data_IF_568799135128
#
_entry.id   IF_568799135128
#
_cell.length_a   1.000
_cell.length_b   1.000
_cell.length_c   1.000
_cell.angle_alpha   90.00
_cell.angle_beta   90.00
_cell.angle_gamma   90.00
#
_symmetry.space_group_name_H-M   'P 1'
#
loop_
_entity.id
_entity.type
_entity.pdbx_description
1 polymer ?
#
# COMPACT_ATOMS: atom_id res chain seq x y z
N UNK A 1 -11.58 5.13 -35.37
CA UNK A 1 -11.68 6.74 -34.83
C UNK A 1 -11.23 6.85 -33.52
N UNK A 2 -9.80 7.40 -33.04
CA UNK A 2 -9.51 8.00 -31.88
C UNK A 2 -10.43 7.67 -30.55
N UNK A 3 -10.17 6.97 -29.66
CA UNK A 3 -11.41 7.02 -28.61
C UNK A 3 -11.74 8.22 -27.92
N UNK A 4 -12.91 8.46 -27.38
CA UNK A 4 -13.54 9.85 -27.21
C UNK A 4 -13.48 9.76 -25.67
N UNK A 5 -12.96 9.04 -24.85
CA UNK A 5 -13.15 8.24 -23.60
C UNK A 5 -12.21 9.55 -23.25
N UNK A 6 -11.39 10.14 -23.11
CA UNK A 6 -10.45 11.00 -22.56
C UNK A 6 -10.62 12.43 -22.96
N UNK A 7 -11.89 12.62 -23.66
CA UNK A 7 -12.12 14.39 -24.18
C UNK A 7 -14.23 14.07 -24.38
N UNK A 8 -14.07 15.43 -23.31
CA UNK A 8 -15.38 15.76 -22.93
C UNK A 8 -15.20 17.53 -23.88
N UNK A 9 -15.43 17.69 -24.96
CA UNK A 9 -15.17 19.09 -25.38
C UNK A 9 -16.36 20.33 -24.55
N UNK A 10 -17.37 19.41 -23.63
CA UNK A 10 -18.32 20.44 -23.68
C UNK A 10 -17.87 21.10 -21.95
N UNK A 11 -16.57 20.28 -21.51
CA UNK A 11 -16.41 20.17 -20.04
C UNK A 11 -15.12 20.65 -19.89
N UNK A 12 -14.29 20.22 -20.85
CA UNK A 12 -12.45 20.83 -20.97
C UNK A 12 -12.03 21.79 -21.03
N UNK A 13 -11.23 21.80 -20.88
CA UNK A 13 -10.44 23.19 -21.38
C UNK A 13 -10.37 23.58 -22.85
N UNK A 14 -10.93 24.07 -23.72
CA UNK A 14 -10.90 24.10 -25.17
C UNK A 14 -8.96 24.03 -25.53
N UNK A 15 -7.89 24.21 -24.68
CA UNK A 15 -6.82 24.09 -24.88
C UNK A 15 -6.34 22.28 -25.20
N UNK A 16 -6.61 21.99 -23.90
CA UNK A 16 -6.64 20.65 -23.21
C UNK A 16 -7.21 19.97 -24.52
N UNK A 17 -8.46 20.52 -24.89
CA UNK A 17 -9.36 19.56 -26.22
C UNK A 17 -8.36 19.48 -27.43
N UNK A 18 -7.26 20.89 -28.04
CA UNK A 18 -6.74 21.07 -28.72
C UNK A 18 -5.82 20.09 -28.74
N UNK A 19 -5.11 19.95 -27.65
CA UNK A 19 -3.86 18.78 -28.19
C UNK A 19 -4.52 17.64 -27.97
N UNK A 20 -5.56 17.52 -27.49
CA UNK A 20 -5.72 15.74 -27.01
C UNK A 20 -6.23 15.58 -28.45
N UNK A 21 -6.93 16.57 -29.17
CA UNK A 21 -7.05 15.99 -30.95
C UNK A 21 -5.57 15.64 -31.67
N UNK A 22 -4.58 16.45 -31.63
CA UNK A 22 -3.52 16.12 -32.16
C UNK A 22 -2.86 14.19 -31.82
N UNK A 23 -3.35 13.93 -31.38
CA UNK A 23 -2.81 12.68 -30.84
C UNK A 23 -3.20 11.68 -32.19
N UNK A 24 -1.59 11.40 -32.52
CA UNK A 24 -1.98 10.34 -33.67
C UNK A 24 -1.93 8.75 -33.36
N UNK A 25 -2.12 8.35 -32.35
CA UNK A 25 -2.37 6.79 -31.81
C UNK A 25 -3.74 7.03 -31.25
N UNK A 26 -4.16 5.48 -30.58
CA UNK A 26 -5.27 5.68 -30.36
C UNK A 26 -5.16 5.28 -28.89
N UNK A 27 -5.78 6.12 -27.90
CA UNK A 27 -5.47 5.93 -26.00
C UNK A 27 -5.62 5.09 -25.71
N UNK A 28 -6.74 4.23 -26.47
CA UNK A 28 -7.42 3.30 -25.45
C UNK A 28 -6.41 1.85 -25.94
N UNK A 29 -5.39 1.56 -26.96
CA UNK A 29 -4.93 0.64 -27.13
C UNK A 29 -3.45 0.72 -26.40
N UNK A 30 -3.26 2.15 -26.61
CA UNK A 30 -1.97 2.59 -25.58
C UNK A 30 -2.05 2.03 -24.31
N UNK A 31 -3.68 2.46 -23.64
CA UNK A 31 -3.93 2.16 -22.37
C UNK A 31 -3.99 0.50 -22.16
N UNK A 32 -4.57 -0.34 -22.77
CA UNK A 32 -4.39 -1.76 -23.01
C UNK A 32 -3.12 -2.03 -22.66
N UNK A 33 -2.16 -1.57 -24.15
CA UNK A 33 -0.91 -2.19 -23.48
C UNK A 33 0.02 -1.69 -22.55
N UNK A 34 -0.18 -0.79 -21.87
CA UNK A 34 0.51 -0.32 -20.57
C UNK A 34 0.11 -1.16 -19.28
N UNK A 35 -1.31 -1.11 -19.65
CA UNK A 35 -2.07 -2.08 -18.37
C UNK A 35 -2.70 -3.73 -18.49
N UNK A 36 -1.50 -4.35 -20.06
CA UNK A 36 -1.91 -5.71 -20.22
C UNK A 36 -3.14 -6.29 -20.10
N UNK A 37 -3.79 -5.35 -20.88
CA UNK A 37 -5.48 -5.92 -21.43
C UNK A 37 -6.34 -5.32 -20.11
N UNK A 38 -5.43 -4.97 -19.03
CA UNK A 38 -6.89 -4.09 -17.46
C UNK A 38 -7.31 -3.22 -17.78
N UNK A 39 -7.07 -2.28 -18.81
CA UNK A 39 -7.58 -0.72 -18.55
C UNK A 39 -9.26 -0.65 -18.42
N UNK A 40 -10.02 -1.26 -18.98
CA UNK A 40 -11.35 -1.85 -18.69
C UNK A 40 -11.60 -2.01 -17.19
N UNK A 41 -11.08 -2.71 -16.59
CA UNK A 41 -11.11 -3.37 -15.08
C UNK A 41 -10.50 -2.06 -14.16
N UNK A 42 -9.51 -1.75 -14.48
CA UNK A 42 -9.00 -0.27 -13.64
C UNK A 42 -10.07 0.66 -13.82
N UNK A 43 -10.51 1.17 -14.88
CA UNK A 43 -11.98 1.95 -15.22
C UNK A 43 -13.24 1.71 -14.30
N UNK A 44 -13.55 0.41 -14.20
CA UNK A 44 -14.28 -0.09 -12.83
C UNK A 44 -14.13 0.60 -11.70
N UNK A 45 -12.99 -0.26 -11.70
CA UNK A 45 -12.23 0.14 -10.09
C UNK A 45 -12.13 1.45 -9.73
N UNK A 46 -12.01 2.50 -10.61
CA UNK A 46 -11.90 3.92 -10.59
C UNK A 46 -13.41 4.91 -9.97
N UNK A 47 -14.38 4.57 -11.64
CA UNK A 47 -15.74 4.91 -10.99
C UNK A 47 -16.12 4.36 -9.77
N UNK A 48 -15.82 3.03 -9.37
CA UNK A 48 -16.60 2.52 -7.91
C UNK A 48 -16.02 3.51 -7.13
N UNK A 49 -14.64 3.93 -7.16
CA UNK A 49 -14.08 4.39 -5.88
C UNK A 49 -14.88 5.65 -5.23
N UNK A 50 -14.80 6.73 -7.08
CA UNK A 50 -15.46 7.69 -7.64
C UNK A 50 -17.02 8.52 -6.65
N UNK A 51 -17.63 6.80 -7.12
CA UNK A 51 -19.11 6.52 -6.58
C UNK A 51 -19.32 7.33 -5.26
N UNK A 52 -18.47 6.42 -4.44
CA UNK A 52 -18.29 6.30 -3.18
C UNK A 52 -17.88 7.83 -2.35
N UNK A 53 -17.57 8.58 -3.00
CA UNK A 53 -17.54 10.54 -2.57
C UNK A 53 -16.79 10.35 -1.38
N UNK A 54 -17.28 10.98 -0.51
CA UNK A 54 -16.40 11.36 0.95
C UNK A 54 -16.06 9.81 1.86
N UNK A 55 -17.46 8.84 1.57
CA UNK A 55 -16.62 7.64 1.70
C UNK A 55 -15.23 7.00 1.86
N UNK A 56 -15.02 7.52 0.57
CA UNK A 56 -13.46 6.82 -0.24
C UNK A 56 -12.71 7.69 -0.58
N UNK A 57 -12.97 8.72 -0.37
CA UNK A 57 -12.03 10.45 -0.62
C UNK A 57 -11.51 11.03 0.75
N UNK A 58 -10.31 11.59 0.25
CA UNK A 58 -9.94 12.58 1.33
C UNK A 58 -10.75 13.32 2.11
N UNK A 59 -10.90 13.45 3.47
CA UNK A 59 -11.40 14.59 3.82
C UNK A 59 -11.39 16.37 3.92
N UNK A 60 -10.62 16.16 3.12
CA UNK A 60 -9.98 17.71 2.83
C UNK A 60 -8.83 17.52 1.72
N UNK A 61 -8.24 18.48 1.03
CA UNK A 61 -7.18 18.33 -0.15
C UNK A 61 -5.82 18.05 0.78
N UNK A 62 -5.25 16.83 0.43
CA UNK A 62 -3.96 16.34 1.47
C UNK A 62 -2.85 17.40 1.78
N UNK A 63 -2.42 18.40 0.89
CA UNK A 63 -1.75 19.49 0.58
C UNK A 63 -1.60 20.31 2.07
N UNK A 64 -3.20 20.47 2.24
CA UNK A 64 -4.41 21.40 3.67
C UNK A 64 -3.57 21.16 4.89
N UNK A 65 -3.67 19.62 4.99
CA UNK A 65 -3.47 18.58 6.00
C UNK A 65 -2.28 18.93 6.76
N UNK A 66 -1.84 18.76 8.18
CA UNK A 66 -1.67 18.36 9.50
C UNK A 66 -0.78 17.34 9.07
N UNK A 67 0.56 16.46 9.83
CA UNK A 67 0.85 15.54 9.72
C UNK A 67 -0.23 14.20 10.24
N UNK A 68 -0.80 15.12 11.29
CA UNK A 68 -1.79 14.12 12.37
C UNK A 68 -3.16 13.85 11.60
N UNK A 69 -3.93 14.94 10.70
CA UNK A 69 -4.99 15.00 10.05
C UNK A 69 -4.66 13.84 9.02
N UNK A 70 -3.20 14.07 8.64
CA UNK A 70 -3.37 12.94 7.17
C UNK A 70 -3.01 11.53 7.71
N UNK A 71 -2.49 11.28 9.12
CA UNK A 71 -2.53 10.13 9.62
C UNK A 71 -3.88 9.12 10.25
N UNK A 72 -4.70 10.39 10.89
CA UNK A 72 -5.91 9.54 11.04
C UNK A 72 -6.74 9.59 9.99
N UNK A 73 -6.66 10.54 8.81
CA UNK A 73 -7.89 10.39 7.27
C UNK A 73 -7.39 9.32 6.74
N UNK A 74 -5.87 9.10 6.70
CA UNK A 74 -5.60 7.66 5.90
C UNK A 74 -6.13 6.09 6.53
N UNK A 75 -5.84 6.42 8.28
CA UNK A 75 -6.26 5.26 8.86
C UNK A 75 -7.79 5.09 9.00
N UNK A 76 -8.59 5.98 8.39
CA UNK A 76 -10.08 6.30 8.47
C UNK A 76 -10.13 5.59 7.03
N UNK A 77 -9.57 6.27 6.02
CA UNK A 77 -9.61 5.62 4.39
C UNK A 77 -9.32 4.33 4.32
N UNK A 78 -8.04 3.44 5.28
CA UNK A 78 -7.89 2.26 4.93
C UNK A 78 -9.01 1.30 5.99
N UNK A 79 -9.59 1.45 7.18
CA UNK A 79 -10.95 1.05 7.54
C UNK A 79 -12.01 0.88 6.42
N UNK A 80 -12.25 2.00 5.23
CA UNK A 80 -13.45 2.12 4.50
C UNK A 80 -13.19 1.44 3.52
N UNK A 81 -11.92 1.49 3.10
CA UNK A 81 -11.54 0.94 1.77
C UNK A 81 -11.91 -1.59 2.18
N UNK A 82 -11.41 -1.35 3.51
CA UNK A 82 -11.42 -2.59 3.36
C UNK A 82 -13.20 -3.45 3.43
N UNK A 83 -14.10 -2.38 4.06
CA UNK A 83 -15.41 -2.57 3.72
C UNK A 83 -15.96 -2.35 2.13
N UNK A 84 -15.46 -2.36 1.56
CA UNK A 84 -15.43 -1.92 0.07
C UNK A 84 -14.93 -3.00 -0.73
N UNK A 85 -13.94 -3.61 -0.31
CA UNK A 85 -12.75 -4.29 -1.35
C UNK A 85 -13.00 -5.89 -1.98
N UNK A 86 -14.32 -5.93 -1.27
CA UNK A 86 -14.67 -7.45 -1.62
C UNK A 86 -15.63 -7.54 -2.92
N UNK A 87 -16.29 -6.02 -2.71
CA UNK A 87 -17.56 -5.20 -3.99
C UNK A 87 -17.13 -5.01 -5.32
N UNK A 88 -15.73 -4.77 -5.12
CA UNK A 88 -15.36 -3.93 -6.59
C UNK A 88 -14.12 -4.48 -6.71
N UNK A 89 -13.18 -5.14 -5.64
CA UNK A 89 -11.75 -5.76 -6.66
C UNK A 89 -11.46 -7.26 -6.41
N UNK A 90 -11.03 -7.91 -7.22
CA UNK A 90 -10.25 -9.64 -6.70
C UNK A 90 -9.19 -9.22 -5.48
N UNK A 91 -9.69 -9.50 -3.97
CA UNK A 91 -9.26 -8.92 -3.06
C UNK A 91 -7.63 -10.73 -3.03
N UNK A 92 -7.28 -11.03 -3.80
CA UNK A 92 -6.52 -12.22 -4.26
C UNK A 92 -5.39 -11.44 -5.37
N UNK A 93 -5.72 -10.70 -5.85
CA UNK A 93 -5.03 -10.04 -7.13
C UNK A 93 -4.14 -8.84 -6.27
N UNK A 94 -3.13 -9.25 -6.31
CA UNK A 94 -2.40 -7.60 -5.65
C UNK A 94 -1.92 -6.37 -7.31
N UNK A 95 -1.97 -7.25 -8.00
CA UNK A 95 -2.22 -5.51 -8.71
C UNK A 95 -3.99 -4.81 -8.76
N UNK A 96 -4.59 -5.29 -8.42
CA UNK A 96 -6.13 -4.47 -8.04
C UNK A 96 -5.61 -4.13 -7.22
N UNK A 97 -5.73 -4.78 -5.79
CA UNK A 97 -5.15 -4.50 -4.51
C UNK A 97 -4.20 -3.04 -4.67
N UNK A 98 -3.04 -3.04 -4.98
CA UNK A 98 -2.50 -1.46 -4.99
C UNK A 98 -2.83 -0.83 -6.14
N UNK A 99 -3.85 -1.05 -7.09
CA UNK A 99 -4.37 0.07 -7.68
C UNK A 99 -5.34 0.83 -7.15
N UNK A 100 -6.63 -0.11 -6.32
CA UNK A 100 -7.42 0.63 -5.65
C UNK A 100 -6.70 1.08 -4.11
N UNK A 101 -5.73 0.69 -3.59
CA UNK A 101 -4.76 1.27 -2.70
C UNK A 101 -4.54 2.77 -3.06
N UNK A 102 -3.98 2.96 -4.18
CA UNK A 102 -3.64 4.14 -4.73
C UNK A 102 -4.29 5.44 -5.22
N UNK A 103 -5.59 4.90 -5.66
CA UNK A 103 -6.81 5.43 -5.54
C UNK A 103 -7.56 6.25 -4.50
N UNK A 104 -7.48 5.69 -3.27
CA UNK A 104 -7.76 6.21 -2.01
C UNK A 104 -6.61 6.40 -1.27
N UNK A 105 -5.59 5.80 -1.01
CA UNK A 105 -4.50 6.52 0.53
C UNK A 105 -3.86 7.35 -0.30
N UNK A 106 -3.10 6.96 -1.81
CA UNK A 106 -2.33 8.12 -2.45
C UNK A 106 -1.29 7.66 -2.52
N UNK A 107 -0.02 8.55 -2.34
CA UNK A 107 1.42 8.30 -1.53
C UNK A 107 1.72 8.80 -0.63
N UNK A 108 0.92 9.27 0.16
CA UNK A 108 1.36 9.64 1.79
C UNK A 108 1.66 7.85 2.40
N UNK A 109 1.08 7.61 1.89
CA UNK A 109 1.18 5.87 2.67
C UNK A 109 -0.05 5.45 3.32
N UNK A 110 0.20 4.15 3.71
CA UNK A 110 -0.93 3.41 4.80
C UNK A 110 -0.41 2.73 6.10
N UNK A 111 -1.29 2.78 6.72
CA UNK A 111 -0.87 2.00 8.04
C UNK A 111 -0.51 0.51 7.90
N UNK A 112 -1.01 -0.57 6.55
CA UNK A 112 -0.73 -1.55 6.24
C UNK A 112 0.03 -1.51 5.06
N UNK A 113 1.14 -0.26 4.89
CA UNK A 113 1.71 -0.46 3.17
C UNK A 113 2.86 -1.57 3.87
N UNK A 114 3.74 -1.47 4.88
CA UNK A 114 4.89 -2.51 5.17
C UNK A 114 4.28 -3.87 5.51
N UNK A 115 3.19 -3.76 6.37
CA UNK A 115 2.22 -5.32 6.66
C UNK A 115 2.16 -6.28 5.23
N UNK A 116 1.66 -5.56 4.17
CA UNK A 116 1.62 -6.54 2.73
C UNK A 116 2.62 -6.07 1.99
N UNK A 117 3.49 -5.21 2.09
CA UNK A 117 4.78 -4.83 0.93
C UNK A 117 5.97 -5.61 1.70
N UNK A 118 5.93 -6.13 3.19
CA UNK A 118 7.66 -7.11 3.78
C UNK A 118 7.06 -7.75 4.34
N UNK A 119 5.97 -7.44 5.12
CA UNK A 119 6.10 -8.53 6.97
C UNK A 119 5.22 -9.74 6.25
N UNK A 120 4.14 -9.53 5.66
CA UNK A 120 3.49 -11.09 5.50
C UNK A 120 4.02 -11.83 4.30
N UNK A 121 4.64 -11.11 2.95
CA UNK A 121 5.96 -12.15 2.53
C UNK A 121 7.04 -12.50 3.23
N UNK A 122 7.39 -11.67 3.96
CA UNK A 122 8.71 -12.12 4.68
C UNK A 122 7.87 -13.71 5.63
N UNK A 123 6.88 -13.64 6.76
CA UNK A 123 6.25 -14.70 7.14
C UNK A 123 6.06 -15.66 5.83
N UNK A 124 5.38 -15.63 5.07
CA UNK A 124 4.97 -16.85 4.08
C UNK A 124 6.51 -17.62 3.55
N UNK A 125 7.18 -16.87 3.70
CA UNK A 125 8.40 -17.21 3.41
C UNK A 125 9.82 -17.89 4.34
N UNK A 126 8.79 -17.60 5.36
CA UNK A 126 10.17 -18.19 6.27
C UNK A 126 9.32 -18.71 7.53
N UNK A 127 8.27 -18.53 7.77
CA UNK A 127 7.70 -19.82 8.85
C UNK A 127 7.75 -21.07 8.12
N UNK A 128 7.97 -21.97 9.27
CA UNK A 128 7.44 -23.39 9.25
C UNK A 128 5.86 -23.46 8.91
N UNK A 129 5.17 -24.69 9.38
CA UNK A 129 4.03 -25.17 8.84
C UNK A 129 3.31 -24.66 10.43
N UNK A 130 3.46 -24.68 11.46
CA UNK A 130 3.19 -24.31 12.66
C UNK A 130 2.96 -23.35 12.96
N UNK A 131 4.09 -22.42 12.72
CA UNK A 131 4.31 -20.68 12.91
C UNK A 131 3.39 -20.01 11.49
N UNK A 132 3.60 -20.85 10.48
CA UNK A 132 2.57 -20.53 9.53
C UNK A 132 0.94 -20.67 9.55
N UNK A 133 0.25 -21.66 10.37
CA UNK A 133 -0.90 -22.09 10.96
C UNK A 133 -1.54 -21.02 12.01
N UNK A 134 -0.61 -20.48 12.62
CA UNK A 134 -1.02 -19.41 13.93
C UNK A 134 -0.86 -17.87 13.15
N UNK A 135 0.17 -17.73 12.62
CA UNK A 135 0.21 -16.28 11.89
C UNK A 135 -0.28 -15.81 10.58
N UNK A 136 -0.51 -16.64 9.56
CA UNK A 136 -0.28 -16.00 8.48
C UNK A 136 -2.13 -16.01 8.45
N UNK A 137 -3.26 -16.73 8.76
CA UNK A 137 -4.38 -15.92 8.90
C UNK A 137 -4.96 -15.00 9.66
N UNK A 138 -4.02 -14.84 10.53
CA UNK A 138 -4.23 -13.57 11.16
C UNK A 138 -3.87 -12.46 10.36
N UNK A 139 -2.48 -12.14 9.81
CA UNK A 139 -2.38 -11.02 9.01
C UNK A 139 -2.70 -11.20 7.36
N UNK A 140 -3.36 -12.06 6.97
CA UNK A 140 -4.45 -12.37 6.52
C UNK A 140 -5.27 -11.52 6.25
N UNK A 141 -6.06 -11.95 7.56
CA UNK A 141 -7.33 -11.09 7.90
C UNK A 141 -7.12 -9.98 8.35
N UNK A 142 -5.77 -9.20 8.56
CA UNK A 142 -5.48 -8.23 8.99
C UNK A 142 -6.06 -8.12 10.63
N UNK A 143 -6.25 -9.18 11.85
CA UNK A 143 -6.29 -9.10 12.98
C UNK A 143 -5.15 -8.98 13.56
N UNK A 144 -3.87 -8.90 13.03
CA UNK A 144 -2.74 -8.01 13.56
C UNK A 144 -1.75 -7.44 12.66
N UNK A 145 -1.48 -5.97 12.78
CA UNK A 145 -0.71 -5.41 12.12
C UNK A 145 0.79 -5.57 12.34
N UNK A 146 1.80 -5.69 11.57
CA UNK A 146 3.22 -6.32 11.51
C UNK A 146 3.96 -5.18 10.84
N UNK A 147 5.40 -5.16 10.46
CA UNK A 147 5.88 -4.38 9.34
C UNK A 147 7.60 -5.31 9.75
N UNK A 148 8.42 -5.30 8.85
CA UNK A 148 10.05 -5.76 8.73
C UNK A 148 10.68 -5.16 9.34
N UNK A 149 11.34 -5.39 10.31
CA UNK A 149 12.18 -4.62 11.40
C UNK A 149 13.80 -5.18 11.22
N UNK A 150 14.19 -4.32 10.08
CA UNK A 150 15.99 -4.84 9.76
C UNK A 150 16.80 -3.90 10.14
N UNK A 151 16.82 -2.60 9.41
CA UNK A 151 17.39 -1.54 9.78
C UNK A 151 17.55 -0.69 10.68
N UNK A 152 18.99 -0.96 11.31
CA UNK A 152 19.33 -0.11 12.38
C UNK A 152 19.60 1.50 12.19
N UNK A 153 19.98 1.74 13.33
CA UNK A 153 20.35 3.88 13.11
C UNK A 153 21.51 3.40 12.62
N UNK A 154 22.55 3.15 13.19
CA UNK A 154 23.88 2.60 12.44
C UNK A 154 24.37 1.96 11.31
N UNK A 155 22.92 1.17 10.81
CA UNK A 155 23.45 -0.10 9.95
C UNK A 155 22.28 -0.49 9.30
N UNK A 156 22.26 -0.23 7.97
CA UNK A 156 21.08 -0.64 7.01
C UNK A 156 21.76 -1.11 5.71
N UNK A 157 22.73 -0.79 4.98
CA UNK A 157 23.43 -1.81 3.89
C UNK A 157 24.23 -2.97 4.43
N UNK A 158 25.06 -3.14 5.53
CA UNK A 158 25.91 -4.21 5.64
C UNK A 158 24.83 -4.59 6.87
N UNK A 159 24.42 -5.69 6.76
CA UNK A 159 23.47 -6.52 7.85
C UNK A 159 24.58 -7.54 8.77
N UNK A 160 26.26 -7.83 8.50
CA UNK A 160 26.69 -8.10 8.90
C UNK A 160 27.22 -7.20 10.22
N UNK A 161 26.79 -6.58 9.92
CA UNK A 161 27.48 -5.29 11.31
C UNK A 161 26.43 -4.80 12.04
N UNK A 162 24.73 -5.31 12.21
CA UNK A 162 23.95 -5.15 12.97
C UNK A 162 24.29 -5.52 14.27
N UNK A 163 23.79 -4.74 15.09
CA UNK A 163 24.51 -4.74 16.54
C UNK A 163 23.00 -5.14 17.52
N UNK A 164 21.85 -5.38 17.01
CA UNK A 164 20.93 -5.83 17.93
C UNK A 164 21.19 -7.27 18.02
N UNK A 165 21.27 -8.14 19.42
CA UNK A 165 21.41 -9.47 19.36
C UNK A 165 20.16 -10.43 19.56
N UNK A 166 20.34 -11.55 19.49
CA UNK A 166 19.34 -12.46 20.19
C UNK A 166 20.05 -13.70 20.47
N UNK A 167 19.92 -13.98 21.51
CA UNK A 167 20.73 -14.87 22.29
C UNK A 167 19.42 -15.90 23.02
N UNK A 168 19.73 -17.28 22.75
CA UNK A 168 18.79 -18.26 23.54
C UNK A 168 19.19 -18.88 24.67
N UNK A 169 18.65 -18.74 25.47
CA UNK A 169 18.62 -19.06 26.77
C UNK A 169 17.62 -20.33 26.97
N UNK A 170 18.66 -21.37 27.33
CA UNK A 170 18.46 -23.26 26.74
C UNK A 170 17.80 -23.37 28.07
N UNK A 171 17.93 -22.62 29.12
CA UNK A 171 16.69 -22.55 30.46
C UNK A 171 15.26 -21.94 30.75
N UNK A 172 14.88 -21.74 29.84
CA UNK A 172 13.97 -20.95 29.36
C UNK A 172 13.17 -20.92 28.30
N UNK A 173 13.96 -21.87 27.38
CA UNK A 173 13.44 -22.03 26.21
C UNK A 173 13.31 -20.95 25.35
N UNK A 174 14.11 -19.98 25.37
CA UNK A 174 13.47 -18.29 24.86
C UNK A 174 14.77 -17.53 24.36
N UNK A 175 14.22 -17.03 23.04
CA UNK A 175 15.78 -15.39 22.74
C UNK A 175 15.54 -14.12 23.19
N UNK A 176 15.89 -13.76 24.21
CA UNK A 176 16.40 -12.87 24.43
C UNK A 176 17.03 -12.01 23.16
N UNK A 177 16.16 -11.19 22.78
CA UNK A 177 16.04 -9.51 22.29
C UNK A 177 17.10 -8.63 23.07
N UNK A 178 18.07 -7.98 22.65
CA UNK A 178 18.67 -6.37 23.26
C UNK A 178 19.65 -5.79 22.04
N UNK A 179 18.95 -4.72 22.33
CA UNK A 179 19.43 -3.54 21.15
C UNK A 179 20.71 -2.81 21.82
N UNK A 180 21.99 -3.31 22.49
CA UNK A 180 22.95 -2.54 23.23
C UNK A 180 23.64 -1.31 23.17
N UNK A 181 23.25 -0.57 21.98
CA UNK A 181 23.73 0.58 21.84
C UNK A 181 22.29 1.87 21.45
N UNK A 182 22.53 3.17 21.63
CA UNK A 182 21.44 4.07 20.57
C UNK A 182 21.47 3.69 19.39
N UNK A 183 22.76 3.35 18.46
CA UNK A 183 22.88 2.81 17.14
C UNK A 183 22.44 1.64 16.83
N UNK A 184 21.99 0.74 17.54
CA UNK A 184 21.40 -0.72 17.32
C UNK A 184 19.81 -0.47 17.60
N UNK A 185 19.19 0.96 17.55
CA UNK A 185 17.79 1.11 17.57
C UNK A 185 17.24 0.86 16.29
N UNK A 186 16.36 0.06 16.26
CA UNK A 186 15.59 -0.57 14.67
C UNK A 186 14.74 1.04 14.28
N UNK A 187 15.13 1.56 12.87
CA UNK A 187 15.51 2.57 12.55
C UNK A 187 14.70 2.97 10.97
N UNK A 188 14.04 3.67 10.65
CA UNK A 188 13.00 3.66 9.38
C UNK A 188 11.87 2.71 8.84
N UNK A 189 12.13 1.41 9.40
CA UNK A 189 10.76 0.26 9.36
C UNK A 189 9.40 1.13 9.27
N UNK A 190 8.75 1.15 8.21
CA UNK A 190 7.30 1.84 7.94
C UNK A 190 6.17 1.31 9.15
N UNK A 191 5.39 2.37 9.50
CA UNK A 191 5.11 1.48 10.26
C UNK A 191 5.17 0.76 11.64
N UNK A 192 6.54 0.72 11.77
CA UNK A 192 6.90 0.37 13.56
C UNK A 192 6.68 1.53 14.31
N UNK A 193 6.62 2.71 14.51
CA UNK A 193 6.58 3.67 15.84
C UNK A 193 5.26 4.17 16.10
N UNK A 194 4.41 4.57 14.98
CA UNK A 194 2.93 5.02 15.11
C UNK A 194 2.22 4.31 13.43
N UNK A 195 1.04 4.33 13.25
CA UNK A 195 0.21 4.00 12.29
C UNK A 195 -0.63 5.35 11.91
#
# INVERSE_FOLDING_TARGET
>A
MASTHYMDPERDNPELTEERRRANFDPEVLGDFFWQGQLRRRRQICEYVRSQGAKLAPAQPVPFMTRMEKLEDVARLSVAMRKHAENVIDVGSPQEQSYFNSLICGYDGSPFDLHFAMALPAMINNCDDEQAAEWLPKLFNCEIIATYVQTEMGHGTNLKALETTATYDASREEFVFNSPTITSTKWWPGNLGKT
#
